data_IF_562328847773
#
_entry.id   IF_562328847773
#
_cell.length_a   1.000
_cell.length_b   1.000
_cell.length_c   1.000
_cell.angle_alpha   90.00
_cell.angle_beta   90.00
_cell.angle_gamma   90.00
#
_symmetry.space_group_name_H-M   'P 1'
#
loop_
_entity.id
_entity.type
_entity.pdbx_description
1 polymer ?
#
# COMPACT_ATOMS: atom_id res chain seq x y z
N UNK A 1 28.04 -16.73 -99.48
CA UNK A 1 27.73 -16.09 -98.05
C UNK A 1 28.04 -14.67 -98.77
N UNK A 2 27.12 -13.59 -98.62
CA UNK A 2 27.26 -12.45 -98.52
C UNK A 2 26.31 -11.53 -99.07
N UNK A 3 24.95 -11.88 -98.20
CA UNK A 3 24.40 -10.97 -97.40
C UNK A 3 23.07 -10.27 -98.21
N UNK A 4 21.84 -10.50 -98.47
CA UNK A 4 20.87 -10.05 -98.54
C UNK A 4 20.40 -9.50 -97.19
N UNK A 5 21.11 -8.60 -96.81
CA UNK A 5 20.57 -8.08 -95.95
C UNK A 5 20.02 -6.14 -96.13
N UNK A 6 19.52 -6.37 -97.53
CA UNK A 6 18.67 -5.12 -97.99
C UNK A 6 17.17 -5.63 -97.51
N UNK A 7 16.84 -6.42 -96.58
CA UNK A 7 15.28 -6.66 -95.98
C UNK A 7 14.89 -5.18 -95.47
N UNK A 8 13.98 -4.72 -96.50
CA UNK A 8 12.53 -3.93 -96.53
C UNK A 8 12.53 -3.30 -95.14
N UNK A 9 13.07 -1.82 -95.04
CA UNK A 9 12.24 -1.05 -94.12
C UNK A 9 10.69 -1.23 -95.32
N UNK A 10 9.91 -1.36 -93.95
CA UNK A 10 8.61 -1.49 -94.44
C UNK A 10 8.26 0.38 -94.57
N UNK A 11 8.19 0.88 -95.42
CA UNK A 11 7.98 2.35 -95.59
C UNK A 11 6.79 2.48 -95.13
N UNK A 12 6.36 2.61 -93.36
CA UNK A 12 4.88 3.36 -93.46
C UNK A 12 4.61 4.61 -94.47
N UNK A 13 3.38 3.98 -95.50
CA UNK A 13 2.77 4.72 -96.43
C UNK A 13 2.02 6.19 -95.11
N UNK A 14 2.34 7.19 -95.85
CA UNK A 14 1.94 8.45 -95.52
C UNK A 14 0.46 8.25 -95.08
N UNK A 15 -0.38 7.57 -95.78
CA UNK A 15 -2.05 7.50 -95.27
C UNK A 15 -2.10 6.29 -93.47
N UNK A 16 -1.07 5.58 -93.73
CA UNK A 16 -0.77 4.30 -92.65
C UNK A 16 -0.39 5.38 -91.16
N UNK A 17 0.53 6.41 -91.29
CA UNK A 17 1.28 6.66 -90.59
C UNK A 17 -0.03 7.72 -90.03
N UNK A 18 -0.56 8.65 -91.10
CA UNK A 18 -1.50 9.20 -90.42
C UNK A 18 -2.86 9.15 -89.89
N UNK A 19 -3.27 8.08 -89.96
CA UNK A 19 -4.46 7.24 -89.61
C UNK A 19 -4.14 6.32 -88.29
N UNK A 20 -2.59 6.55 -88.03
CA UNK A 20 -2.40 5.88 -86.26
C UNK A 20 -1.61 6.86 -85.91
N UNK A 21 -1.62 8.16 -86.45
CA UNK A 21 -1.17 9.40 -85.31
C UNK A 21 -2.55 9.50 -84.74
N UNK A 22 -3.67 9.83 -85.80
CA UNK A 22 -4.59 10.59 -85.49
C UNK A 22 -5.75 9.70 -84.41
N UNK A 23 -5.45 8.55 -84.73
CA UNK A 23 -6.15 7.80 -83.66
C UNK A 23 -5.53 7.77 -81.96
N UNK A 24 -3.90 7.93 -81.99
CA UNK A 24 -3.39 8.36 -80.74
C UNK A 24 -3.03 9.84 -80.26
N UNK A 25 -3.57 10.78 -81.22
CA UNK A 25 -3.41 11.96 -80.48
C UNK A 25 -5.09 12.96 -81.64
N UNK A 26 -5.67 12.54 -80.86
CA UNK A 26 -7.09 13.36 -81.31
C UNK A 26 -6.86 14.48 -81.01
N UNK A 27 -6.43 15.19 -80.29
CA UNK A 27 -6.24 16.55 -80.13
C UNK A 27 -5.27 17.18 -80.85
N UNK A 28 -4.56 16.68 -81.88
CA UNK A 28 -3.47 17.06 -82.19
C UNK A 28 -3.26 16.47 -83.66
N UNK A 29 -4.68 16.72 -84.79
CA UNK A 29 -4.51 16.10 -86.02
C UNK A 29 -3.57 16.45 -87.48
N UNK A 30 -3.35 15.34 -87.68
CA UNK A 30 -2.26 15.48 -89.39
C UNK A 30 -2.90 15.73 -90.17
N UNK A 31 -3.01 16.07 -91.31
CA UNK A 31 -2.92 15.63 -92.78
C UNK A 31 -1.57 15.34 -93.52
N UNK A 32 -1.93 14.29 -94.69
CA UNK A 32 -0.86 14.03 -95.38
C UNK A 32 -0.19 15.44 -95.77
N UNK A 33 -0.66 16.47 -96.08
CA UNK A 33 0.10 17.64 -96.89
C UNK A 33 0.55 18.55 -95.19
N UNK A 34 0.38 17.91 -94.51
CA UNK A 34 1.33 18.70 -93.22
C UNK A 34 2.47 18.05 -92.54
N UNK A 35 2.41 17.04 -93.17
CA UNK A 35 3.78 16.22 -93.16
C UNK A 35 4.79 16.74 -94.15
N UNK A 36 4.76 17.10 -94.29
CA UNK A 36 5.55 18.26 -96.27
C UNK A 36 5.79 19.64 -95.32
N UNK A 37 5.36 19.77 -94.60
CA UNK A 37 5.67 21.31 -93.38
C UNK A 37 6.20 20.90 -92.60
N UNK A 38 7.81 21.59 -92.63
CA UNK A 38 8.53 21.69 -91.07
C UNK A 38 7.76 21.65 -90.03
N UNK A 39 7.54 22.87 -90.02
CA UNK A 39 6.92 23.50 -88.78
C UNK A 39 5.43 22.75 -87.86
N UNK A 40 4.59 21.82 -89.02
CA UNK A 40 3.84 21.23 -88.78
C UNK A 40 4.38 19.44 -87.82
N UNK A 41 5.78 19.24 -88.39
CA UNK A 41 6.20 18.16 -88.12
C UNK A 41 7.08 18.46 -86.52
N UNK A 42 7.29 19.56 -86.43
CA UNK A 42 8.28 19.57 -85.38
C UNK A 42 7.31 19.83 -84.15
N UNK A 43 5.96 20.71 -84.14
CA UNK A 43 4.68 20.31 -83.65
C UNK A 43 4.47 19.10 -83.01
N UNK A 44 4.69 18.10 -84.36
CA UNK A 44 3.96 16.44 -83.80
C UNK A 44 5.66 16.48 -82.95
N UNK A 45 6.63 16.28 -83.60
CA UNK A 45 7.75 15.95 -82.22
C UNK A 45 7.72 16.37 -81.10
N UNK A 46 6.99 17.98 -80.60
CA UNK A 46 6.56 18.32 -79.47
C UNK A 46 5.55 17.56 -78.46
N UNK A 47 4.38 16.71 -79.34
CA UNK A 47 2.85 16.05 -79.02
C UNK A 47 3.45 14.67 -78.37
N UNK A 48 4.68 13.80 -79.06
CA UNK A 48 5.43 13.03 -78.54
C UNK A 48 6.56 13.38 -77.68
N UNK A 49 6.82 14.28 -77.48
CA UNK A 49 7.67 14.68 -76.35
C UNK A 49 7.12 14.48 -74.88
N UNK A 50 5.89 15.63 -74.61
CA UNK A 50 5.09 15.68 -74.22
C UNK A 50 4.47 14.15 -73.28
N UNK A 51 4.06 13.23 -74.37
CA UNK A 51 4.31 11.80 -73.89
C UNK A 51 5.36 11.13 -73.35
N UNK A 52 6.14 11.35 -73.65
CA UNK A 52 7.37 10.54 -73.56
C UNK A 52 7.82 11.11 -71.57
N UNK A 53 7.05 12.42 -71.63
CA UNK A 53 6.96 13.02 -70.31
C UNK A 53 9.19 14.40 -70.32
N UNK A 54 8.81 14.54 -71.43
CA UNK A 54 10.24 15.32 -71.92
C UNK A 54 9.15 16.68 -71.41
N UNK A 55 9.79 17.75 -70.22
CA UNK A 55 9.53 19.11 -70.27
C UNK A 55 9.37 20.32 -71.26
N UNK A 56 8.04 20.22 -72.10
CA UNK A 56 8.24 20.99 -73.39
C UNK A 56 8.37 22.55 -72.65
N UNK A 57 8.14 22.51 -71.90
CA UNK A 57 8.47 24.44 -70.96
C UNK A 57 10.08 24.30 -71.27
N UNK A 58 10.75 23.52 -70.92
CA UNK A 58 12.36 23.29 -70.76
C UNK A 58 12.87 23.18 -72.59
N UNK A 59 12.11 23.08 -73.08
CA UNK A 59 12.40 22.17 -74.54
C UNK A 59 11.88 23.83 -75.37
N UNK A 60 11.13 24.36 -75.15
CA UNK A 60 10.86 26.12 -75.57
C UNK A 60 11.50 26.72 -74.82
N UNK A 61 12.15 26.90 -73.97
CA UNK A 61 12.89 28.04 -73.30
C UNK A 61 14.00 28.34 -73.67
N UNK A 62 14.10 29.97 -74.25
CA UNK A 62 15.50 30.55 -73.83
C UNK A 62 16.42 29.55 -73.24
N UNK A 63 17.77 30.36 -73.31
CA UNK A 63 19.20 30.15 -72.68
C UNK A 63 18.72 30.88 -71.13
N UNK A 64 19.35 29.93 -70.46
CA UNK A 64 19.42 31.14 -69.00
C UNK A 64 20.06 33.06 -68.89
N UNK A 65 19.40 33.44 -68.62
CA UNK A 65 19.31 35.07 -68.91
C UNK A 65 21.22 35.10 -68.50
N UNK A 66 21.63 34.60 -68.01
CA UNK A 66 23.43 34.88 -67.82
C UNK A 66 24.22 34.27 -68.91
N UNK A 67 23.43 33.86 -70.26
CA UNK A 67 24.52 32.72 -70.88
C UNK A 67 23.55 33.46 -72.21
N UNK A 68 22.88 34.75 -72.30
CA UNK A 68 22.19 35.27 -73.02
C UNK A 68 23.00 36.36 -73.56
N UNK A 69 24.01 36.55 -74.79
CA UNK A 69 24.47 37.61 -75.25
C UNK A 69 23.33 38.32 -76.41
N UNK A 70 24.37 39.46 -76.48
CA UNK A 70 23.72 40.86 -77.98
C UNK A 70 23.20 40.01 -78.89
N UNK A 71 23.63 38.73 -79.41
CA UNK A 71 22.95 38.61 -80.46
C UNK A 71 21.96 37.15 -80.45
N UNK A 72 21.43 36.62 -79.12
CA UNK A 72 20.64 35.60 -78.84
C UNK A 72 19.38 36.05 -79.22
N UNK A 73 18.76 37.47 -79.04
CA UNK A 73 17.43 37.73 -79.45
C UNK A 73 17.03 37.50 -81.19
N UNK A 74 18.60 37.73 -81.92
CA UNK A 74 18.51 37.36 -83.03
C UNK A 74 17.92 36.09 -83.95
N UNK A 75 18.41 35.08 -82.93
CA UNK A 75 18.03 33.29 -83.52
C UNK A 75 16.77 33.31 -82.39
N UNK A 76 16.61 34.04 -81.89
CA UNK A 76 14.93 33.27 -80.65
C UNK A 76 14.14 32.35 -81.29
N UNK A 77 13.80 33.06 -82.62
CA UNK A 77 12.49 31.57 -83.36
C UNK A 77 13.56 30.55 -83.71
N UNK A 78 14.85 30.27 -84.03
CA UNK A 78 15.24 28.97 -84.14
C UNK A 78 15.82 28.43 -82.81
N UNK A 79 15.73 28.75 -81.40
CA UNK A 79 15.30 28.32 -80.13
C UNK A 79 14.92 26.89 -79.88
N UNK A 80 14.01 26.77 -80.36
CA UNK A 80 12.72 25.68 -80.53
C UNK A 80 13.21 24.72 -81.51
N UNK A 81 14.08 24.90 -82.35
CA UNK A 81 14.37 23.95 -83.09
C UNK A 81 15.71 23.47 -82.89
N UNK A 82 16.75 24.25 -82.31
CA UNK A 82 17.94 23.98 -81.81
C UNK A 82 18.03 23.33 -80.20
N UNK A 83 16.87 23.43 -79.51
CA UNK A 83 16.51 22.49 -78.45
C UNK A 83 16.16 21.05 -78.55
N UNK A 84 15.15 21.49 -79.90
CA UNK A 84 14.44 19.72 -80.35
C UNK A 84 15.61 19.18 -80.76
N UNK A 85 16.67 19.69 -81.50
CA UNK A 85 17.77 18.88 -82.22
C UNK A 85 18.57 18.29 -81.17
N UNK A 86 18.53 18.64 -79.95
CA UNK A 86 19.49 18.64 -78.92
C UNK A 86 18.83 17.56 -78.30
N UNK A 87 17.31 17.36 -78.08
CA UNK A 87 16.38 16.59 -77.18
C UNK A 87 16.92 15.17 -78.14
N UNK A 88 16.77 15.02 -79.53
CA UNK A 88 16.68 14.09 -80.33
C UNK A 88 17.61 13.57 -80.03
N UNK A 89 19.10 14.02 -80.58
CA UNK A 89 20.65 14.00 -80.23
C UNK A 89 20.75 12.97 -78.86
N UNK A 90 20.18 13.88 -77.99
CA UNK A 90 20.32 12.60 -76.42
C UNK A 90 19.63 11.63 -76.50
N UNK A 91 18.72 11.65 -76.91
CA UNK A 91 17.52 10.35 -77.25
C UNK A 91 18.11 9.23 -77.93
N UNK A 92 18.88 9.47 -78.87
CA UNK A 92 19.43 8.68 -80.10
C UNK A 92 20.91 8.61 -79.56
N UNK A 93 21.97 9.22 -78.62
CA UNK A 93 22.50 8.94 -77.54
C UNK A 93 22.41 7.44 -77.15
N UNK A 94 21.36 8.03 -76.13
CA UNK A 94 20.72 6.61 -75.89
C UNK A 94 20.31 5.42 -76.64
N UNK A 95 19.73 5.35 -77.58
CA UNK A 95 19.51 3.79 -78.50
C UNK A 95 20.70 3.90 -79.98
N UNK A 96 21.86 4.28 -79.21
CA UNK A 96 23.13 3.88 -80.05
C UNK A 96 23.36 2.36 -80.53
N UNK A 97 23.08 1.52 -79.81
CA UNK A 97 22.97 0.63 -80.50
C UNK A 97 22.20 -0.21 -81.39
N UNK A 98 20.94 0.77 -81.78
CA UNK A 98 19.93 0.56 -82.59
C UNK A 98 20.36 1.40 -83.93
N UNK A 99 20.54 2.43 -83.38
CA UNK A 99 20.75 3.32 -84.49
C UNK A 99 21.57 4.18 -84.79
N UNK A 100 22.02 4.74 -86.08
CA UNK A 100 23.32 5.56 -86.06
C UNK A 100 22.73 6.94 -86.22
N UNK A 101 22.10 7.64 -85.61
CA UNK A 101 21.21 8.72 -85.51
C UNK A 101 22.31 10.26 -84.62
N UNK A 102 23.71 10.16 -84.98
CA UNK A 102 24.80 11.04 -84.11
C UNK A 102 24.34 12.57 -85.52
N UNK A 103 24.19 12.40 -85.85
CA UNK A 103 24.22 13.37 -87.03
C UNK A 103 22.97 14.17 -87.76
N UNK A 104 22.22 13.65 -86.78
CA UNK A 104 20.71 14.85 -86.80
C UNK A 104 21.35 16.28 -86.63
N UNK A 105 21.26 17.09 -87.47
CA UNK A 105 21.48 18.66 -87.44
C UNK A 105 20.26 19.32 -87.64
N UNK A 106 20.61 20.71 -87.56
CA UNK A 106 19.09 21.44 -87.51
C UNK A 106 18.17 21.57 -89.03
N UNK A 107 19.48 21.71 -89.81
CA UNK A 107 18.99 21.53 -91.18
C UNK A 107 18.08 20.32 -91.64
N UNK A 108 17.87 19.18 -90.88
CA UNK A 108 17.51 18.19 -91.08
C UNK A 108 16.00 18.57 -90.65
N UNK A 109 15.39 19.04 -89.39
CA UNK A 109 14.24 19.66 -88.77
C UNK A 109 13.83 20.43 -89.71
N UNK A 110 14.24 21.50 -90.40
CA UNK A 110 14.12 22.11 -91.23
C UNK A 110 13.71 22.07 -92.90
N UNK A 111 14.46 20.64 -93.32
CA UNK A 111 13.72 20.30 -94.48
C UNK A 111 12.99 19.59 -94.25
N UNK A 112 11.55 19.59 -95.05
CA UNK A 112 10.85 18.59 -94.96
C UNK A 112 11.09 17.22 -95.43
N UNK A 113 11.86 16.64 -96.63
CA UNK A 113 11.82 15.16 -96.94
C UNK A 113 12.80 14.56 -95.68
N UNK A 114 13.40 15.05 -94.69
CA UNK A 114 14.34 14.68 -93.48
C UNK A 114 13.56 14.47 -92.12
N UNK A 115 12.62 15.12 -92.20
CA UNK A 115 11.79 15.40 -90.49
C UNK A 115 10.89 14.37 -90.53
N UNK A 116 10.35 13.82 -91.82
CA UNK A 116 9.13 12.88 -91.33
C UNK A 116 9.64 11.70 -91.25
N UNK A 117 10.79 11.35 -91.91
CA UNK A 117 11.90 10.03 -90.94
C UNK A 117 12.04 10.51 -89.40
N UNK A 118 12.61 11.06 -88.88
CA UNK A 118 12.56 11.49 -87.56
C UNK A 118 11.08 11.62 -86.83
N UNK A 119 10.43 12.30 -87.26
CA UNK A 119 8.93 11.79 -87.14
C UNK A 119 8.61 10.48 -86.34
N UNK A 120 8.11 9.54 -88.07
CA UNK A 120 8.18 8.59 -87.90
C UNK A 120 9.24 7.61 -86.49
N UNK A 121 10.03 7.59 -86.31
CA UNK A 121 10.54 7.27 -85.40
C UNK A 121 10.35 7.43 -84.54
N UNK A 122 10.90 8.40 -83.71
CA UNK A 122 10.14 8.74 -82.34
C UNK A 122 8.57 8.38 -82.08
N UNK A 123 7.71 8.71 -82.90
CA UNK A 123 6.22 7.85 -83.06
C UNK A 123 6.24 6.12 -82.61
N UNK A 124 7.31 5.49 -83.20
CA UNK A 124 7.22 4.21 -83.14
C UNK A 124 7.88 3.79 -81.94
N UNK A 125 8.76 4.86 -81.23
CA UNK A 125 9.59 4.87 -80.02
C UNK A 125 8.64 4.64 -78.82
N UNK A 126 7.86 6.00 -79.16
CA UNK A 126 6.55 6.55 -77.81
C UNK A 126 5.82 4.94 -77.61
N UNK A 127 5.22 4.82 -79.03
CA UNK A 127 4.43 3.72 -79.04
C UNK A 127 4.60 2.35 -78.26
N UNK A 128 6.09 2.22 -79.01
CA UNK A 128 6.59 1.23 -78.19
C UNK A 128 6.91 0.78 -76.66
N UNK A 129 7.50 2.24 -75.93
CA UNK A 129 7.55 2.71 -74.96
C UNK A 129 6.36 2.49 -73.87
N UNK A 130 5.06 2.83 -74.28
CA UNK A 130 3.56 2.93 -74.07
C UNK A 130 3.18 1.34 -74.17
N UNK A 131 3.70 0.44 -74.69
CA UNK A 131 3.30 -1.10 -74.54
C UNK A 131 4.34 -1.71 -73.66
N UNK A 132 5.42 -0.94 -73.10
CA UNK A 132 6.29 -1.94 -72.62
C UNK A 132 6.52 -1.63 -70.78
N UNK A 133 5.54 -0.07 -70.98
CA UNK A 133 4.80 0.26 -69.52
C UNK A 133 3.57 -0.67 -69.17
N UNK A 134 2.77 -0.82 -70.08
CA UNK A 134 1.97 -1.86 -69.73
C UNK A 134 2.35 -3.10 -69.18
N UNK A 135 3.53 -3.87 -69.67
CA UNK A 135 4.10 -5.08 -69.21
C UNK A 135 4.48 -4.98 -68.15
N UNK A 136 5.08 -3.66 -67.68
CA UNK A 136 5.73 -3.33 -66.04
C UNK A 136 4.91 -3.14 -65.01
N UNK A 137 3.71 -2.31 -65.66
CA UNK A 137 2.92 -1.74 -64.46
C UNK A 137 1.89 -3.03 -63.48
N UNK A 138 2.13 -4.04 -63.93
CA UNK A 138 1.70 -5.15 -63.00
C UNK A 138 3.31 -5.80 -61.69
N UNK A 139 3.82 -5.68 -62.43
CA UNK A 139 5.08 -5.54 -61.39
C UNK A 139 5.60 -4.47 -60.49
N UNK A 140 5.48 -3.26 -61.02
CA UNK A 140 5.22 -1.85 -60.10
C UNK A 140 4.29 -1.61 -59.01
N UNK A 141 3.31 -2.45 -59.43
CA UNK A 141 1.73 -2.32 -58.35
C UNK A 141 2.37 -3.31 -57.56
N UNK A 142 2.66 -4.90 -57.70
CA UNK A 142 3.19 -5.36 -56.72
C UNK A 142 4.30 -5.20 -55.80
N UNK A 143 5.04 -4.17 -56.07
CA UNK A 143 6.30 -3.76 -55.33
C UNK A 143 6.01 -2.74 -54.48
N UNK A 144 5.29 -1.71 -54.92
CA UNK A 144 4.53 -0.49 -54.19
C UNK A 144 3.36 -1.40 -53.00
N UNK A 145 3.05 -2.53 -53.54
CA UNK A 145 1.70 -3.44 -52.47
C UNK A 145 2.79 -3.93 -51.29
N UNK A 146 3.90 -4.30 -51.78
CA UNK A 146 4.85 -5.12 -50.99
C UNK A 146 5.78 -4.22 -50.07
N UNK A 147 6.26 -2.95 -50.68
CA UNK A 147 6.28 -1.52 -50.01
C UNK A 147 5.47 -1.45 -48.50
N UNK A 148 4.67 -1.03 -49.09
CA UNK A 148 3.20 -0.88 -47.91
C UNK A 148 3.29 -1.81 -47.20
N UNK A 149 3.56 -3.06 -47.06
CA UNK A 149 3.40 -4.52 -46.25
C UNK A 149 4.49 -4.31 -45.19
N UNK A 150 5.48 -4.07 -45.58
CA UNK A 150 6.97 -3.84 -45.25
C UNK A 150 6.25 -2.39 -44.18
N UNK A 151 6.19 -1.41 -44.55
CA UNK A 151 5.81 -0.52 -43.88
C UNK A 151 4.99 -0.75 -42.48
N UNK A 152 4.03 -1.69 -42.94
CA UNK A 152 2.98 -2.29 -42.26
C UNK A 152 3.55 -2.81 -40.70
N UNK A 153 4.32 -3.70 -41.54
CA UNK A 153 5.23 -4.87 -40.30
C UNK A 153 6.19 -3.67 -39.56
N UNK A 154 6.72 -3.30 -39.95
CA UNK A 154 7.99 -2.06 -39.29
C UNK A 154 7.17 -1.37 -38.12
N UNK A 155 5.79 -0.67 -38.79
CA UNK A 155 5.31 -0.12 -37.37
C UNK A 155 4.32 -1.09 -36.54
N UNK A 156 4.28 -2.60 -36.79
CA UNK A 156 3.61 -3.22 -36.02
C UNK A 156 5.54 -3.91 -35.19
N UNK A 157 6.39 -4.15 -35.55
CA UNK A 157 7.47 -4.20 -34.59
C UNK A 157 7.68 -2.91 -33.85
N UNK A 158 7.67 -1.96 -33.95
CA UNK A 158 7.79 -0.76 -33.25
C UNK A 158 6.86 -0.60 -32.24
N UNK A 159 5.67 -0.62 -32.46
CA UNK A 159 4.38 -1.12 -31.08
C UNK A 159 4.79 -2.09 -29.73
N UNK A 160 5.64 -3.16 -30.60
CA UNK A 160 5.73 -4.04 -30.11
C UNK A 160 7.24 -4.10 -29.20
N UNK A 161 8.20 -3.32 -29.89
CA UNK A 161 9.37 -2.77 -28.89
C UNK A 161 8.56 -1.90 -27.69
N UNK A 162 7.84 -1.02 -28.02
CA UNK A 162 7.23 -0.29 -27.24
C UNK A 162 6.41 -0.40 -26.10
N UNK A 163 5.72 -1.93 -26.01
CA UNK A 163 5.03 -2.38 -25.41
C UNK A 163 6.50 -3.14 -24.88
N UNK A 164 6.94 -3.98 -24.80
CA UNK A 164 8.26 -4.19 -24.03
C UNK A 164 8.89 -3.88 -23.54
N UNK A 165 9.33 -2.45 -23.61
CA UNK A 165 9.96 -1.66 -23.15
C UNK A 165 9.08 -0.77 -21.75
N UNK A 166 7.81 -0.65 -22.12
CA UNK A 166 6.73 -0.11 -20.81
C UNK A 166 7.10 -1.99 -20.09
N UNK A 167 6.59 -2.85 -20.53
CA UNK A 167 6.81 -3.98 -19.37
C UNK A 167 8.26 -3.98 -18.68
N UNK A 168 9.24 -4.03 -19.41
CA UNK A 168 10.78 -4.01 -18.73
C UNK A 168 10.70 -2.59 -17.74
N UNK A 169 10.03 -1.83 -17.86
CA UNK A 169 9.59 -0.90 -16.86
C UNK A 169 9.33 -0.94 -15.38
N UNK A 170 7.90 -1.24 -15.74
CA UNK A 170 7.04 -1.71 -14.56
C UNK A 170 8.03 -3.06 -13.88
N UNK A 171 8.43 -3.69 -14.87
CA UNK A 171 9.32 -4.50 -14.02
C UNK A 171 10.40 -4.21 -13.15
N UNK A 172 10.63 -3.46 -13.33
CA UNK A 172 12.25 -2.40 -12.97
C UNK A 172 11.51 -1.70 -11.52
N UNK A 173 10.15 -1.22 -11.48
CA UNK A 173 9.42 -0.52 -10.65
C UNK A 173 9.06 -1.66 -9.55
N UNK A 174 8.54 -2.58 -10.20
CA UNK A 174 8.01 -3.99 -9.33
C UNK A 174 9.28 -4.15 -8.06
N UNK A 175 10.55 -4.73 -8.98
CA UNK A 175 11.30 -4.78 -8.01
C UNK A 175 11.67 -4.31 -7.16
N UNK A 176 12.21 -2.99 -7.43
CA UNK A 176 12.21 -1.91 -6.46
C UNK A 176 11.15 -1.68 -5.73
N UNK A 177 10.06 -2.03 -5.49
CA UNK A 177 8.90 -2.00 -4.34
C UNK A 177 9.08 -3.18 -3.69
N UNK A 178 9.64 -4.59 -4.34
CA UNK A 178 9.86 -5.46 -3.71
C UNK A 178 11.09 -5.56 -2.69
N UNK A 179 12.04 -5.20 -3.17
CA UNK A 179 13.13 -4.74 -2.56
C UNK A 179 12.95 -4.01 -0.91
N UNK A 180 12.35 -2.57 -1.20
CA UNK A 180 11.41 -1.83 0.10
C UNK A 180 10.55 -2.73 0.72
N UNK A 181 9.59 -3.74 0.13
CA UNK A 181 9.56 -4.63 1.60
C UNK A 181 10.00 -5.28 2.35
N UNK A 182 11.18 -6.20 1.53
CA UNK A 182 11.93 -6.94 2.08
C UNK A 182 12.73 -6.71 3.02
N UNK A 183 12.78 -5.15 2.97
CA UNK A 183 13.43 -4.26 4.07
C UNK A 183 13.08 -3.94 5.26
N UNK A 184 11.47 -3.71 4.72
CA UNK A 184 10.58 -3.36 5.89
C UNK A 184 10.50 -4.40 6.90
N UNK A 185 10.01 -5.82 6.16
CA UNK A 185 9.88 -6.93 7.06
C UNK A 185 11.18 -7.45 7.97
N UNK A 186 12.21 -7.22 7.50
CA UNK A 186 13.65 -7.37 8.21
C UNK A 186 13.60 -6.68 9.24
N UNK A 187 13.22 -5.37 9.41
CA UNK A 187 13.37 -4.77 10.62
C UNK A 187 11.65 -5.02 11.39
N UNK A 188 10.92 -4.89 10.53
CA UNK A 188 9.84 -5.61 11.63
C UNK A 188 10.35 -6.68 12.59
N UNK A 189 11.06 -7.93 11.81
CA UNK A 189 11.50 -9.04 12.43
C UNK A 189 12.01 -8.56 13.21
N UNK A 190 13.08 -8.19 13.36
CA UNK A 190 14.43 -7.27 14.42
C UNK A 190 13.47 -7.13 15.34
N UNK A 191 12.64 -5.79 14.92
CA UNK A 191 11.78 -5.39 16.38
C UNK A 191 11.12 -5.97 17.11
N UNK A 192 10.40 -7.39 16.33
CA UNK A 192 9.54 -8.41 17.22
C UNK A 192 10.40 -9.28 17.76
N UNK A 193 11.83 -9.32 17.70
CA UNK A 193 12.64 -10.03 18.46
C UNK A 193 13.08 -9.50 19.55
N UNK A 194 13.52 -8.11 19.48
CA UNK A 194 13.54 -7.20 20.41
C UNK A 194 12.36 -7.23 21.52
N UNK A 195 11.58 -7.12 20.87
CA UNK A 195 9.99 -6.81 21.44
C UNK A 195 10.06 -8.41 22.82
N UNK A 196 10.21 -9.37 22.05
CA UNK A 196 9.92 -11.43 22.49
C UNK A 196 11.47 -11.40 23.58
N UNK A 197 12.12 -10.57 23.54
CA UNK A 197 13.37 -10.45 24.53
C UNK A 197 12.96 -9.84 25.56
N UNK A 198 12.38 -8.67 24.78
CA UNK A 198 11.99 -7.95 26.20
C UNK A 198 10.86 -8.70 27.30
N UNK A 199 9.73 -9.03 26.68
CA UNK A 199 8.86 -9.74 27.00
C UNK A 199 9.00 -11.06 27.62
N UNK A 200 9.60 -11.87 27.40
CA UNK A 200 10.50 -12.73 28.03
C UNK A 200 11.47 -12.19 29.37
N UNK A 201 12.02 -11.10 29.39
CA UNK A 201 12.15 -10.79 30.35
C UNK A 201 11.62 -10.35 31.53
N UNK A 202 10.46 -9.09 31.10
CA UNK A 202 9.94 -8.85 32.25
C UNK A 202 8.96 -9.89 32.78
N UNK A 203 8.34 -11.12 31.81
CA UNK A 203 8.05 -12.53 32.37
C UNK A 203 9.09 -12.86 33.61
N UNK A 204 9.97 -13.59 33.50
CA UNK A 204 11.21 -13.70 34.43
C UNK A 204 10.96 -12.93 35.77
N UNK A 205 10.84 -11.63 35.60
CA UNK A 205 10.58 -10.75 36.43
C UNK A 205 9.34 -10.44 37.25
N UNK A 206 8.49 -10.73 36.38
CA UNK A 206 7.67 -11.49 37.06
C UNK A 206 7.20 -12.75 37.80
N UNK A 207 7.28 -13.58 36.93
CA UNK A 207 7.62 -14.88 37.81
C UNK A 207 8.11 -15.02 39.33
N UNK A 208 9.62 -14.22 39.44
CA UNK A 208 10.18 -14.00 40.76
C UNK A 208 9.44 -13.06 41.68
N UNK A 209 8.51 -11.95 41.35
CA UNK A 209 7.55 -11.09 42.49
C UNK A 209 6.79 -12.01 42.82
N UNK A 210 6.70 -13.04 41.47
CA UNK A 210 5.27 -14.03 42.15
C UNK A 210 5.28 -15.06 43.37
N UNK A 211 7.27 -15.38 42.91
CA UNK A 211 7.31 -16.23 43.93
C UNK A 211 8.02 -15.37 45.42
N UNK A 212 8.24 -14.22 45.30
CA UNK A 212 8.59 -13.31 46.15
C UNK A 212 7.13 -13.33 47.31
N UNK A 213 6.35 -13.08 46.57
CA UNK A 213 4.66 -13.20 47.37
C UNK A 213 4.01 -14.52 47.83
N UNK A 214 4.73 -15.19 46.89
CA UNK A 214 4.22 -16.35 47.68
C UNK A 214 4.54 -16.86 49.04
N UNK A 215 5.93 -16.51 49.33
CA UNK A 215 7.05 -16.81 50.27
C UNK A 215 6.09 -15.78 51.18
N UNK A 216 6.39 -14.35 51.09
CA UNK A 216 5.67 -13.64 51.90
C UNK A 216 4.40 -13.92 52.68
N UNK A 217 3.68 -14.47 51.48
CA UNK A 217 2.35 -15.18 51.99
C UNK A 217 1.88 -16.24 53.19
N UNK A 218 3.28 -17.34 53.00
CA UNK A 218 3.55 -18.06 53.86
C UNK A 218 4.62 -17.69 55.47
N UNK A 219 5.14 -16.60 55.54
CA UNK A 219 5.55 -16.31 56.04
C UNK A 219 4.35 -14.97 57.18
N UNK A 220 3.50 -14.68 56.34
CA UNK A 220 1.93 -13.94 57.01
C UNK A 220 1.30 -15.35 57.81
N UNK A 221 1.33 -16.31 56.84
CA UNK A 221 0.50 -17.22 57.65
C UNK A 221 0.98 -17.82 59.03
N UNK A 222 2.25 -18.31 58.75
CA UNK A 222 2.79 -18.27 59.88
C UNK A 222 2.54 -17.79 61.29
N UNK A 223 3.16 -16.59 61.14
CA UNK A 223 2.97 -15.18 61.98
C UNK A 223 1.75 -15.49 62.30
N UNK A 224 0.84 -15.26 61.99
CA UNK A 224 -1.06 -15.42 62.44
C UNK A 224 -1.11 -16.32 62.91
N UNK A 225 -0.40 -17.83 62.75
CA UNK A 225 -0.55 -18.86 63.71
C UNK A 225 0.36 -18.40 64.80
N UNK A 226 1.12 -18.14 64.87
CA UNK A 226 1.88 -17.58 66.15
C UNK A 226 1.50 -16.32 67.02
N UNK A 227 0.83 -15.54 66.21
CA UNK A 227 0.04 -14.96 67.29
C UNK A 227 -1.74 -15.58 68.01
N UNK A 228 -2.04 -16.42 67.15
CA UNK A 228 -3.16 -17.61 67.55
C UNK A 228 -2.87 -17.81 69.22
N UNK A 229 -1.30 -18.54 68.64
CA UNK A 229 -0.32 -19.35 70.01
C UNK A 229 -0.37 -18.83 71.24
N UNK A 230 0.01 -17.42 70.52
CA UNK A 230 0.21 -16.72 71.95
C UNK A 230 -0.74 -15.84 72.77
N UNK A 231 -2.23 -15.37 71.78
CA UNK A 231 -3.33 -15.29 72.25
C UNK A 231 -3.92 -16.07 73.36
N UNK A 232 -3.69 -17.55 72.81
CA UNK A 232 -4.10 -18.42 73.41
C UNK A 232 -3.59 -19.15 74.63
N UNK A 233 -2.12 -19.00 74.73
CA UNK A 233 -1.06 -18.98 75.56
C UNK A 233 -1.87 -17.92 77.04
N UNK A 234 -1.79 -16.41 76.62
CA UNK A 234 -2.19 -15.67 77.03
C UNK A 234 -3.84 -15.67 78.21
N UNK A 235 -4.72 -16.07 77.31
CA UNK A 235 -6.17 -16.85 77.68
C UNK A 235 -5.60 -17.99 78.55
N UNK A 236 -5.01 -18.74 78.82
CA UNK A 236 -4.43 -19.36 80.05
C UNK A 236 -4.01 -19.29 81.19
N UNK A 237 -2.83 -18.76 80.65
CA UNK A 237 -2.35 -17.13 81.82
C UNK A 237 -3.44 -17.17 82.36
N UNK A 238 -4.22 -16.05 82.04
CA UNK A 238 -5.09 -15.29 82.94
C UNK A 238 -6.25 -16.18 83.47
N UNK A 239 -6.83 -17.36 82.84
CA UNK A 239 -7.67 -18.20 82.91
C UNK A 239 -6.59 -19.11 84.85
N UNK A 240 -5.65 -19.25 84.69
CA UNK A 240 -4.83 -19.87 85.90
C UNK A 240 -4.42 -18.52 86.45
N UNK A 241 -4.19 -17.48 86.62
CA UNK A 241 -4.06 -16.46 87.26
C UNK A 241 -5.49 -16.13 88.10
N UNK A 242 -6.76 -16.20 87.60
CA UNK A 242 -7.89 -16.40 88.58
C UNK A 242 -8.21 -17.71 89.17
N UNK A 243 -7.69 -18.84 88.90
CA UNK A 243 -7.97 -19.99 89.59
C UNK A 243 -7.48 -19.38 90.92
N UNK A 244 -5.70 -19.54 90.67
CA UNK A 244 -5.16 -19.04 91.57
C UNK A 244 -5.41 -18.27 92.78
N UNK A 245 -6.04 -16.61 92.24
CA UNK A 245 -6.83 -16.00 93.02
C UNK A 245 -7.50 -16.37 93.83
N UNK A 246 -8.32 -17.41 92.95
CA UNK A 246 -9.67 -18.12 94.08
C UNK A 246 -9.18 -18.89 94.95
N UNK A 247 -7.98 -19.29 95.06
CA UNK A 247 -7.43 -20.45 95.96
C UNK A 247 -6.53 -19.37 97.29
N UNK A 248 -6.19 -18.42 96.76
CA UNK A 248 -5.69 -18.00 97.41
C UNK A 248 -7.06 -17.12 98.50
N UNK A 249 -8.03 -16.55 97.90
CA UNK A 249 -8.86 -15.82 99.13
C UNK A 249 -9.99 -17.11 99.63
N UNK A 250 -9.41 -18.38 98.79
CA UNK A 250 -10.08 -19.31 99.94
C UNK A 250 -9.53 -19.86 101.41
N UNK A 251 -8.09 -19.93 101.30
CA UNK A 251 -7.22 -19.72 101.87
C UNK A 251 -7.49 -18.48 102.99
N UNK A 252 -7.52 -17.23 102.31
CA UNK A 252 -7.55 -15.97 103.31
C UNK A 252 -8.64 -16.02 103.96
N UNK A 253 -9.96 -16.60 103.22
CA UNK A 253 -11.39 -16.89 104.29
C UNK A 253 -11.10 -17.84 104.98
N UNK A 254 -10.53 -18.84 104.91
CA UNK A 254 -10.21 -20.46 106.33
C UNK A 254 -9.54 -19.31 107.30
N UNK A 255 -8.91 -18.83 106.69
CA UNK A 255 -7.39 -18.26 107.83
C UNK A 255 -8.30 -17.32 108.78
N UNK A 256 -9.09 -16.32 108.18
CA UNK A 256 -9.69 -14.99 108.81
C UNK A 256 -11.20 -16.08 109.65
N UNK A 257 -11.76 -17.16 109.09
CA UNK A 257 -12.66 -17.60 110.02
C UNK A 257 -11.99 -18.43 111.78
N UNK A 258 -10.70 -18.86 110.87
CA UNK A 258 -9.93 -19.65 112.33
C UNK A 258 -9.33 -18.60 113.12
N UNK A 259 -9.15 -17.45 113.01
CA UNK A 259 -8.82 -16.28 113.64
C UNK A 259 -9.96 -15.45 114.59
N UNK A 260 -11.28 -15.30 113.67
CA UNK A 260 -12.29 -15.33 114.17
C UNK A 260 -12.65 -16.42 115.44
N UNK A 261 -13.05 -17.71 114.95
CA UNK A 261 -12.64 -18.96 116.23
C UNK A 261 -11.93 -18.70 117.47
N UNK A 262 -10.55 -18.49 117.11
CA UNK A 262 -9.83 -17.79 118.22
C UNK A 262 -10.22 -16.81 118.89
N UNK A 263 -10.17 -15.59 118.25
CA UNK A 263 -11.02 -14.47 118.82
C UNK A 263 -12.45 -14.58 119.86
N UNK A 264 -13.42 -15.60 119.59
CA UNK A 264 -14.72 -16.13 120.20
C UNK A 264 -14.12 -16.78 121.18
N UNK A 265 -13.08 -17.89 121.29
CA UNK A 265 -12.80 -17.96 121.97
C UNK A 265 -11.67 -17.44 123.27
N UNK A 266 -11.26 -16.48 122.52
CA UNK A 266 -10.75 -15.58 123.58
C UNK A 266 -11.63 -14.32 124.64
N UNK A 267 -12.45 -13.82 123.98
CA UNK A 267 -13.33 -13.48 124.36
C UNK A 267 -13.98 -14.34 125.12
N UNK A 268 -14.28 -15.04 124.94
CA UNK A 268 -15.24 -16.34 125.98
C UNK A 268 -14.41 -16.75 127.01
N UNK A 269 -13.30 -17.03 127.16
CA UNK A 269 -12.11 -16.76 128.17
C UNK A 269 -12.30 -15.48 128.72
N UNK A 270 -12.10 -14.69 128.37
CA UNK A 270 -12.07 -12.92 129.37
C UNK A 270 -13.35 -12.98 129.69
N UNK A 271 -14.45 -13.40 129.27
CA UNK A 271 -15.77 -13.32 129.94
C UNK A 271 -15.37 -14.36 131.00
N UNK A 272 -14.95 -16.05 130.93
CA UNK A 272 -15.00 -16.51 132.37
C UNK A 272 -13.92 -16.14 132.70
N UNK A 273 -12.86 -15.51 132.81
CA UNK A 273 -12.06 -14.59 133.73
C UNK A 273 -12.91 -13.72 134.57
N UNK A 274 -13.74 -12.87 133.80
CA UNK A 274 -14.38 -11.80 134.46
C UNK A 274 -15.58 -12.30 135.51
N UNK A 275 -16.17 -13.61 135.28
CA UNK A 275 -17.01 -14.04 135.91
C UNK A 275 -16.44 -14.61 137.31
N UNK A 276 -15.27 -15.26 136.88
CA UNK A 276 -14.50 -15.50 138.12
C UNK A 276 -13.99 -14.69 138.85
N UNK A 277 -13.37 -13.44 138.78
CA UNK A 277 -13.07 -12.42 138.72
C UNK A 277 -14.75 -12.12 139.99
N UNK A 278 -15.45 -11.71 139.36
CA UNK A 278 -17.04 -11.35 139.90
C UNK A 278 -17.16 -12.81 141.60
N UNK A 279 -17.14 -13.85 140.98
CA UNK A 279 -16.79 -15.02 142.07
C UNK A 279 -16.27 -14.19 143.28
N UNK A 280 -15.01 -13.97 143.07
CA UNK A 280 -13.79 -13.99 144.03
C UNK A 280 -13.96 -12.66 144.74
N UNK A 281 -14.78 -11.54 143.93
CA UNK A 281 -15.15 -10.42 144.90
C UNK A 281 -16.18 -10.27 145.78
N UNK A 282 -17.16 -11.45 145.41
CA UNK A 282 -18.41 -11.94 146.30
C UNK A 282 -18.03 -12.62 147.21
N UNK A 283 -16.72 -13.22 147.59
CA UNK A 283 -16.55 -14.06 148.63
C UNK A 283 -15.62 -13.39 149.67
N UNK A 284 -15.14 -12.27 149.06
CA UNK A 284 -14.40 -11.39 149.92
C UNK A 284 -15.02 -10.74 150.70
N UNK A 285 -16.68 -9.99 150.47
CA UNK A 285 -17.12 -8.92 150.84
C UNK A 285 -18.44 -9.45 151.64
N UNK A 286 -18.27 -10.74 152.29
CA UNK A 286 -19.13 -11.38 153.26
C UNK A 286 -18.99 -11.52 154.71
N UNK A 287 -18.40 -10.28 155.36
CA UNK A 287 -17.86 -10.53 156.58
C UNK A 287 -17.95 -9.69 157.58
N UNK A 288 -18.14 -8.18 157.17
CA UNK A 288 -19.02 -7.24 157.80
C UNK A 288 -19.53 -6.17 157.26
N UNK A 289 -20.71 -5.54 157.64
CA UNK A 289 -21.70 -4.43 157.47
C UNK A 289 -22.71 -4.43 157.06
N UNK A 290 -24.03 -4.60 158.01
CA UNK A 290 -25.16 -4.72 158.12
C UNK A 290 -26.21 -3.23 158.82
N UNK A 291 -24.98 -2.54 158.75
CA UNK A 291 -24.92 -1.50 159.82
C UNK A 291 -24.97 0.26 159.33
N UNK A 292 -24.90 0.04 158.22
CA UNK A 292 -24.52 1.73 157.78
C UNK A 292 -25.52 2.25 156.08
N UNK A 293 -26.63 1.51 156.55
CA UNK A 293 -27.23 2.13 155.43
C UNK A 293 -28.20 3.40 155.66
N UNK A 294 -28.01 4.09 156.93
CA UNK A 294 -29.37 5.21 157.19
C UNK A 294 -28.46 6.82 157.67
N UNK A 295 -27.64 6.94 156.80
CA UNK A 295 -26.84 8.38 157.19
C UNK A 295 -26.95 9.25 156.28
N UNK A 296 -26.55 9.08 154.76
CA UNK A 296 -25.79 10.13 154.02
C UNK A 296 -26.28 10.30 152.41
N UNK A 297 -27.64 10.50 152.81
CA UNK A 297 -28.52 10.45 151.25
C UNK A 297 -28.84 12.47 151.65
N UNK A 298 -28.15 12.75 152.39
CA UNK A 298 -28.44 14.54 152.77
C UNK A 298 -27.25 15.51 152.19
N UNK A 299 -26.31 14.60 151.48
CA UNK A 299 -25.01 15.69 151.03
C UNK A 299 -25.57 15.48 149.20
N UNK A 300 -26.29 15.24 148.51
CA UNK A 300 -26.71 15.74 147.02
C UNK A 300 -26.89 17.26 146.83
N UNK A 301 -26.99 17.88 147.67
CA UNK A 301 -27.53 19.07 147.29
C UNK A 301 -26.15 20.37 147.78
N UNK A 302 -24.98 19.57 147.54
CA UNK A 302 -24.05 20.76 147.95
C UNK A 302 -22.29 21.02 146.69
N UNK A 303 -22.55 20.90 145.68
CA UNK A 303 -21.29 21.58 144.76
C UNK A 303 -21.57 21.04 143.05
N UNK A 304 -22.77 21.57 142.87
CA UNK A 304 -22.70 21.78 140.91
C UNK A 304 -21.53 23.43 141.01
N UNK A 305 -20.40 23.40 141.07
CA UNK A 305 -19.59 24.54 140.24
C UNK A 305 -18.01 24.20 140.78
N UNK A 306 -17.46 23.38 140.25
CA UNK A 306 -16.16 24.48 139.76
C UNK A 306 -15.48 23.71 138.67
N UNK A 307 -15.41 24.47 137.37
CA UNK A 307 -13.98 24.47 136.72
C UNK A 307 -13.96 23.07 136.03
N UNK A 308 -13.53 22.88 134.56
CA UNK A 308 -13.68 23.43 133.29
C UNK A 308 -12.13 23.20 132.96
N UNK A 309 -11.62 23.30 131.90
CA UNK A 309 -10.67 23.18 131.46
C UNK A 309 -9.51 22.12 131.02
N UNK A 310 -9.27 21.39 130.07
CA UNK A 310 -8.22 21.87 129.07
C UNK A 310 -8.38 21.34 127.43
N UNK A 311 -7.67 21.88 126.19
CA UNK A 311 -7.76 21.61 125.11
C UNK A 311 -6.16 21.22 124.76
N UNK A 312 -6.29 20.79 123.40
CA UNK A 312 -4.98 21.30 122.59
C UNK A 312 -4.76 19.52 121.56
N UNK A 313 -5.04 19.30 120.44
CA UNK A 313 -3.83 20.61 119.66
C UNK A 313 -3.55 20.30 118.41
N UNK A 314 -3.32 20.80 117.28
CA UNK A 314 -2.68 20.68 115.79
C UNK A 314 -3.13 19.83 114.89
N UNK A 315 -3.24 19.88 113.38
CA UNK A 315 -2.35 21.22 112.74
C UNK A 315 -2.78 21.15 111.45
N UNK A 316 -2.16 22.75 111.04
CA UNK A 316 -2.71 23.73 109.99
C UNK A 316 -2.22 23.01 108.30
N UNK A 317 -2.65 23.46 107.05
CA UNK A 317 -2.03 24.17 106.12
C UNK A 317 -1.97 24.23 104.85
N UNK A 318 -2.18 25.39 104.18
CA UNK A 318 -2.76 26.45 102.83
C UNK A 318 -2.09 25.99 101.87
N UNK A 319 -2.74 26.17 100.58
CA UNK A 319 -2.44 26.75 99.06
C UNK A 319 -1.32 26.10 98.40
N UNK A 320 -0.99 26.73 96.83
CA UNK A 320 -1.69 27.64 96.09
C UNK A 320 -2.55 27.04 94.76
N UNK A 321 -3.12 27.69 94.04
CA UNK A 321 -3.21 28.03 92.59
C UNK A 321 -2.31 27.25 91.66
N UNK A 322 -2.45 26.24 90.45
CA UNK A 322 -1.71 26.49 89.32
C UNK A 322 -2.57 25.52 88.27
N UNK A 323 -3.94 25.40 87.98
CA UNK A 323 -4.50 24.85 86.74
C UNK A 323 -4.96 25.89 85.91
N UNK A 324 -4.74 27.34 85.85
CA UNK A 324 -4.83 27.86 85.09
C UNK A 324 -4.33 28.55 83.61
N UNK A 325 -2.63 28.17 84.26
CA UNK A 325 -1.66 28.45 82.82
C UNK A 325 -1.84 27.08 82.27
N UNK A 326 -2.19 26.11 82.54
CA UNK A 326 -1.86 25.01 81.73
C UNK A 326 -3.02 24.69 80.94
N UNK A 327 -4.46 25.07 80.81
CA UNK A 327 -5.56 25.11 80.18
C UNK A 327 -5.55 26.41 78.89
N UNK A 328 -4.83 27.22 79.21
CA UNK A 328 -4.55 28.18 77.96
C UNK A 328 -3.61 27.96 77.27
N UNK A 329 -2.27 27.20 77.61
CA UNK A 329 -1.40 26.87 76.86
C UNK A 329 -2.11 25.47 76.10
N UNK A 330 -2.93 24.58 75.88
CA UNK A 330 -3.42 23.81 75.52
C UNK A 330 -4.68 23.91 74.89
N UNK A 331 -5.21 25.55 74.52
CA UNK A 331 -6.23 25.87 73.94
C UNK A 331 -5.48 26.48 72.24
N UNK A 332 -4.43 27.13 72.48
CA UNK A 332 -3.32 27.93 71.91
C UNK A 332 -2.87 26.55 70.97
N UNK A 333 -2.58 24.85 71.36
CA UNK A 333 -1.80 23.93 70.80
C UNK A 333 -2.89 23.34 69.93
N UNK A 334 -4.17 22.84 70.26
CA UNK A 334 -5.35 22.81 69.70
C UNK A 334 -5.70 23.75 68.29
N UNK A 335 -5.55 25.34 68.56
CA UNK A 335 -6.02 26.08 67.67
C UNK A 335 -4.15 25.82 66.54
N UNK A 336 -3.70 25.48 66.80
CA UNK A 336 -2.69 25.55 66.00
C UNK A 336 -3.13 24.14 65.26
N UNK A 337 -3.09 23.06 65.96
CA UNK A 337 -3.55 21.91 64.84
C UNK A 337 -4.65 21.62 64.52
N UNK A 338 -5.41 22.79 64.64
CA UNK A 338 -7.02 22.56 63.37
C UNK A 338 -6.50 24.02 62.51
N UNK A 339 -5.80 24.23 62.20
CA UNK A 339 -5.09 25.41 61.28
C UNK A 339 -4.15 24.79 60.35
N UNK A 340 -3.04 23.65 61.30
CA UNK A 340 -2.65 22.68 60.28
C UNK A 340 -3.15 21.63 59.60
N UNK A 341 -4.63 20.99 60.16
CA UNK A 341 -5.50 19.98 59.89
C UNK A 341 -6.27 20.82 58.69
N UNK A 342 -6.56 22.23 58.74
CA UNK A 342 -7.31 23.24 57.92
C UNK A 342 -6.31 23.06 56.76
N UNK A 343 -5.29 23.56 56.33
CA UNK A 343 -4.40 23.57 55.56
C UNK A 343 -3.60 22.29 54.47
N UNK A 344 -3.73 21.28 55.79
CA UNK A 344 -3.49 19.61 54.76
C UNK A 344 -5.25 19.33 54.27
N UNK A 345 -6.05 19.66 54.70
CA UNK A 345 -7.40 19.35 53.98
C UNK A 345 -7.45 19.99 53.12
N UNK A 346 -6.76 21.37 52.78
CA UNK A 346 -6.86 22.11 51.63
C UNK A 346 -6.22 21.57 50.72
N UNK A 347 -5.06 21.55 51.01
CA UNK A 347 -4.06 20.75 50.02
C UNK A 347 -4.25 19.67 49.58
N UNK A 348 -5.07 18.24 50.08
CA UNK A 348 -5.83 17.13 49.50
C UNK A 348 -6.88 17.61 48.60
N UNK A 349 -7.69 18.62 48.96
CA UNK A 349 -8.85 19.26 48.42
C UNK A 349 -8.33 18.80 46.91
N UNK A 350 -6.90 20.05 47.18
CA UNK A 350 -6.32 20.81 45.66
C UNK A 350 -5.93 19.47 44.58
N UNK A 351 -4.96 19.10 45.43
CA UNK A 351 -4.38 17.30 44.94
C UNK A 351 -5.48 16.20 44.57
N UNK A 352 -6.87 16.72 45.20
CA UNK A 352 -7.73 15.78 44.04
C UNK A 352 -8.79 15.83 42.93
N UNK A 353 -8.70 17.99 43.12
CA UNK A 353 -9.35 18.24 42.06
C UNK A 353 -8.43 18.16 40.51
N UNK A 354 -6.68 18.30 41.22
CA UNK A 354 -6.15 18.10 39.79
C UNK A 354 -6.37 16.55 38.87
N UNK A 355 -6.25 15.88 40.19
CA UNK A 355 -5.79 14.39 39.53
C UNK A 355 -7.30 13.91 38.87
N UNK A 356 -8.07 14.57 39.60
CA UNK A 356 -9.76 14.14 38.85
C UNK A 356 -9.55 15.07 37.45
N UNK A 357 -9.12 16.09 37.43
CA UNK A 357 -9.02 16.81 35.70
C UNK A 357 -7.74 15.99 34.77
N UNK A 358 -6.66 15.51 35.68
CA UNK A 358 -6.21 14.92 34.55
C UNK A 358 -6.59 13.55 34.21
N UNK A 359 -7.73 13.04 35.19
CA UNK A 359 -8.09 11.98 34.80
C UNK A 359 -8.93 12.11 33.37
N UNK A 360 -9.70 13.03 33.63
CA UNK A 360 -10.66 13.62 32.80
C UNK A 360 -10.32 13.90 31.48
N UNK A 361 -8.82 14.41 31.09
CA UNK A 361 -8.33 14.80 30.17
C UNK A 361 -7.72 13.33 29.55
N UNK A 362 -7.13 13.00 30.30
CA UNK A 362 -6.81 11.51 29.85
C UNK A 362 -7.98 10.65 29.48
N UNK A 363 -9.23 10.64 29.65
CA UNK A 363 -10.58 9.63 28.98
C UNK A 363 -11.00 10.20 27.83
N UNK A 364 -11.02 11.78 27.53
CA UNK A 364 -10.77 12.60 26.47
C UNK A 364 -10.06 11.99 25.21
N UNK A 365 -8.70 11.70 25.41
CA UNK A 365 -7.59 12.00 24.82
C UNK A 365 -8.42 10.29 24.13
N UNK A 366 -8.05 9.21 25.22
CA UNK A 366 -8.46 8.17 25.04
C UNK A 366 -9.53 7.96 24.29
N UNK A 367 -10.78 9.05 24.25
CA UNK A 367 -12.16 9.02 23.57
C UNK A 367 -12.21 9.09 22.23
N UNK A 368 -11.03 10.28 22.01
CA UNK A 368 -10.57 10.63 20.75
C UNK A 368 -9.60 9.71 20.08
N UNK A 369 -9.12 8.93 20.35
CA UNK A 369 -7.86 8.24 20.02
C UNK A 369 -9.06 6.87 19.72
N UNK A 370 -10.00 6.47 20.35
CA UNK A 370 -11.05 5.14 20.01
C UNK A 370 -11.67 5.87 18.79
N UNK A 371 -12.31 7.39 18.66
CA UNK A 371 -12.85 7.59 17.54
C UNK A 371 -12.25 7.49 16.30
N UNK A 372 -10.97 8.22 16.47
CA UNK A 372 -9.43 8.39 14.85
C UNK A 372 -9.78 6.75 14.76
N UNK A 373 -9.45 6.20 15.38
CA UNK A 373 -9.43 4.21 15.32
C UNK A 373 -10.58 3.88 14.61
N UNK A 374 -11.71 4.00 14.73
CA UNK A 374 -12.60 3.67 14.05
C UNK A 374 -13.20 4.32 13.24
N UNK A 375 -12.98 5.54 13.02
CA UNK A 375 -13.00 6.22 11.29
C UNK A 375 -12.31 5.31 10.49
N UNK A 376 -10.67 5.17 10.86
CA UNK A 376 -9.44 4.49 9.80
C UNK A 376 -10.20 2.95 9.29
N UNK A 377 -10.59 2.28 10.66
CA UNK A 377 -11.10 1.04 10.69
C UNK A 377 -12.54 0.88 9.23
N UNK A 378 -13.26 1.83 9.63
CA UNK A 378 -14.20 1.75 8.46
C UNK A 378 -13.53 2.20 7.30
N UNK A 379 -12.31 3.21 6.69
CA UNK A 379 -11.90 3.66 6.00
C UNK A 379 -11.20 2.44 5.24
N UNK A 380 -10.54 1.44 6.09
CA UNK A 380 -9.81 0.22 5.47
C UNK A 380 -10.98 -0.58 5.00
N UNK A 381 -12.19 -0.97 5.95
CA UNK A 381 -12.99 -1.81 5.52
C UNK A 381 -13.94 -1.72 3.84
N UNK A 382 -13.97 0.02 3.94
CA UNK A 382 -14.81 0.32 2.77
C UNK A 382 -13.43 -0.07 1.40
N UNK A 383 -11.90 0.29 1.77
CA UNK A 383 -11.24 0.40 0.28
C UNK A 383 -11.11 -1.21 0.41
N UNK A 384 -10.83 -2.33 1.35
CA UNK A 384 -11.10 -4.01 1.31
C UNK A 384 -12.04 -4.34 0.25
N UNK A 385 -13.07 -3.87 0.66
CA UNK A 385 -14.63 -3.81 0.06
C UNK A 385 -14.54 -3.92 -1.43
N UNK A 386 -13.88 -2.41 -1.72
CA UNK A 386 -13.76 -2.12 -3.19
C UNK A 386 -12.52 -3.13 -3.94
N UNK A 387 -11.71 -3.57 -3.24
CA UNK A 387 -10.43 -4.31 -3.47
C UNK A 387 -11.04 -5.74 -4.48
N UNK A 388 -11.79 -6.02 -3.59
CA UNK A 388 -12.97 -7.66 -3.40
C UNK A 388 -13.16 -7.31 -4.57
N UNK A 389 -14.52 -6.25 -4.87
CA UNK A 389 -15.00 -6.22 -5.88
C UNK A 389 -14.19 -6.02 -6.98
N UNK A 390 -13.46 -5.42 -7.11
CA UNK A 390 -12.22 -5.51 -8.10
C UNK A 390 -11.98 -6.63 -8.37
N UNK A 391 -11.09 -7.64 -7.78
CA UNK A 391 -10.69 -9.05 -7.69
C UNK A 391 -12.27 -9.61 -8.18
N UNK A 392 -13.27 -9.58 -7.78
CA UNK A 392 -14.41 -10.60 -8.74
C UNK A 392 -14.61 -10.32 -10.17
N UNK A 393 -14.59 -8.83 -10.38
CA UNK A 393 -14.86 -8.65 -11.79
C UNK A 393 -13.39 -9.24 -12.70
N UNK A 394 -12.47 -9.07 -12.13
CA UNK A 394 -11.05 -9.69 -13.18
C UNK A 394 -11.50 -10.79 -13.08
N UNK A 395 -11.92 -11.74 -11.62
CA UNK A 395 -12.24 -13.18 -12.05
C UNK A 395 -13.33 -13.24 -13.36
N UNK A 396 -13.84 -12.79 -13.13
CA UNK A 396 -15.08 -13.00 -14.50
C UNK A 396 -14.53 -12.70 -15.95
N UNK A 397 -13.63 -11.74 -15.89
CA UNK A 397 -13.14 -11.15 -17.30
C UNK A 397 -12.03 -12.51 -17.63
N UNK A 398 -11.07 -12.66 -16.54
CA UNK A 398 -10.12 -14.16 -16.99
C UNK A 398 -10.74 -15.04 -17.52
N UNK A 399 -12.13 -15.65 -16.87
CA UNK A 399 -12.80 -16.35 -17.24
C UNK A 399 -13.42 -16.05 -18.73
N UNK A 400 -13.96 -15.26 -18.62
CA UNK A 400 -14.53 -14.63 -20.47
C UNK A 400 -13.79 -14.79 -21.76
N UNK A 401 -12.48 -14.36 -21.52
CA UNK A 401 -11.22 -14.37 -21.54
C UNK A 401 -10.85 -16.08 -22.01
N UNK A 402 -10.95 -17.11 -21.34
CA UNK A 402 -10.49 -18.24 -20.93
C UNK A 402 -11.24 -18.98 -22.36
N UNK A 403 -12.74 -18.73 -21.91
CA UNK A 403 -13.90 -19.07 -22.99
C UNK A 403 -14.02 -18.93 -24.45
N UNK A 404 -13.45 -17.73 -24.64
CA UNK A 404 -13.33 -16.86 -25.81
C UNK A 404 -11.93 -17.64 -26.73
N UNK A 405 -11.06 -17.67 -25.51
CA UNK A 405 -9.38 -18.37 -26.24
C UNK A 405 -9.46 -20.06 -26.55
N UNK A 406 -11.13 -20.47 -25.85
CA UNK A 406 -10.62 -22.34 -25.87
C UNK A 406 -12.03 -21.99 -27.30
N UNK A 407 -13.01 -21.17 -27.20
CA UNK A 407 -13.55 -21.17 -28.69
C UNK A 407 -12.71 -21.11 -29.85
N UNK A 408 -11.54 -19.94 -29.93
CA UNK A 408 -11.10 -19.53 -30.91
C UNK A 408 -9.83 -20.53 -30.85
N UNK A 409 -9.53 -21.52 -30.66
CA UNK A 409 -8.77 -23.04 -30.73
C UNK A 409 -9.31 -23.84 -31.47
N UNK A 410 -10.90 -24.07 -30.78
CA UNK A 410 -11.86 -25.38 -31.42
C UNK A 410 -12.08 -24.79 -33.05
N UNK A 411 -12.30 -23.79 -33.00
CA UNK A 411 -12.51 -23.26 -34.70
C UNK A 411 -11.59 -23.36 -35.40
N UNK A 412 -10.21 -22.52 -34.86
CA UNK A 412 -8.82 -23.14 -35.80
C UNK A 412 -8.76 -24.50 -35.71
N UNK A 413 -9.17 -25.23 -34.94
CA UNK A 413 -9.04 -26.88 -35.33
C UNK A 413 -9.79 -27.30 -36.31
N UNK A 414 -10.80 -27.15 -36.24
CA UNK A 414 -12.02 -27.26 -37.06
C UNK A 414 -11.12 -26.86 -39.10
N UNK A 415 -11.05 -25.56 -39.08
CA UNK A 415 -10.69 -25.20 -40.01
C UNK A 415 -8.67 -25.79 -40.56
N UNK A 416 -8.10 -26.03 -39.39
CA UNK A 416 -7.34 -27.17 -39.82
C UNK A 416 -7.64 -28.37 -40.40
N UNK A 417 -8.58 -29.11 -39.83
CA UNK A 417 -8.74 -30.34 -40.13
C UNK A 417 -9.67 -30.11 -41.72
N UNK A 418 -10.54 -29.29 -41.81
CA UNK A 418 -11.31 -29.09 -43.31
C UNK A 418 -10.37 -28.37 -44.33
N UNK A 419 -8.99 -27.94 -44.19
CA UNK A 419 -8.50 -27.80 -44.89
C UNK A 419 -7.64 -29.28 -45.29
N UNK A 420 -7.23 -30.07 -44.23
CA UNK A 420 -6.57 -31.31 -44.43
C UNK A 420 -7.57 -31.96 -45.51
N UNK A 421 -9.12 -31.98 -45.21
CA UNK A 421 -9.49 -32.88 -46.21
C UNK A 421 -9.60 -31.91 -47.55
N UNK A 422 -9.53 -30.97 -47.74
CA UNK A 422 -10.07 -30.39 -48.84
C UNK A 422 -8.52 -30.33 -49.63
N UNK A 423 -7.10 -30.51 -49.01
CA UNK A 423 -6.19 -30.47 -49.93
C UNK A 423 -6.04 -32.27 -50.26
N UNK A 424 -6.43 -33.08 -49.56
CA UNK A 424 -6.72 -34.16 -49.83
C UNK A 424 -7.56 -34.66 -50.66
N UNK A 425 -8.65 -34.00 -50.83
CA UNK A 425 -9.56 -34.63 -52.02
C UNK A 425 -8.95 -33.79 -52.92
N UNK A 426 -8.39 -32.45 -53.36
CA UNK A 426 -7.51 -32.27 -54.45
C UNK A 426 -6.56 -33.09 -54.97
N UNK A 427 -5.75 -33.45 -54.12
CA UNK A 427 -4.91 -34.43 -54.28
C UNK A 427 -5.26 -35.76 -55.03
N UNK A 428 -6.28 -36.26 -54.74
CA UNK A 428 -7.29 -37.77 -55.26
C UNK A 428 -8.18 -37.14 -56.68
N UNK A 429 -8.08 -36.17 -57.01
CA UNK A 429 -8.94 -35.12 -58.17
C UNK A 429 -7.55 -35.48 -58.93
N UNK A 430 -6.49 -34.83 -58.78
CA UNK A 430 -5.45 -34.83 -59.18
C UNK A 430 -4.90 -35.80 -59.94
N UNK A 431 -4.84 -36.97 -58.78
CA UNK A 431 -4.45 -38.39 -59.29
C UNK A 431 -5.70 -39.21 -60.30
N UNK A 432 -6.48 -38.64 -60.12
CA UNK A 432 -7.68 -39.03 -60.85
C UNK A 432 -7.84 -38.21 -62.59
N UNK A 433 -7.30 -37.69 -62.95
CA UNK A 433 -7.09 -36.87 -63.93
C UNK A 433 -5.68 -37.17 -64.46
N UNK A 434 -4.59 -37.64 -63.80
CA UNK A 434 -3.11 -37.67 -64.58
C UNK A 434 -3.69 -39.36 -64.83
N UNK A 435 -4.33 -40.45 -64.09
CA UNK A 435 -4.49 -41.41 -64.61
C UNK A 435 -5.60 -41.34 -65.90
N UNK A 436 -6.10 -40.64 -65.74
CA UNK A 436 -7.30 -40.61 -67.54
C UNK A 436 -6.52 -39.92 -68.21
N UNK A 437 -5.23 -39.03 -68.17
CA UNK A 437 -4.61 -38.39 -69.14
C UNK A 437 -3.31 -39.40 -69.33
N UNK A 438 -2.90 -40.27 -69.00
CA UNK A 438 -2.29 -41.11 -68.54
C UNK A 438 -3.00 -42.67 -69.69
N UNK A 439 -3.71 -42.96 -69.75
CA UNK A 439 -4.66 -44.13 -70.27
C UNK A 439 -5.13 -43.55 -71.56
N UNK A 440 -5.19 -41.72 -71.46
CA UNK A 440 -5.62 -41.43 -72.89
C UNK A 440 -4.33 -41.83 -73.71
N UNK A 441 -3.00 -40.70 -73.29
CA UNK A 441 -1.96 -41.09 -73.80
C UNK A 441 -1.29 -42.43 -74.26
N UNK A 442 -1.69 -43.26 -73.60
CA UNK A 442 -1.85 -44.96 -74.14
C UNK A 442 -2.58 -45.34 -75.56
N UNK A 443 -3.81 -44.99 -75.60
CA UNK A 443 -4.56 -45.03 -76.12
C UNK A 443 -4.33 -44.74 -77.68
N UNK A 444 -3.87 -43.13 -77.89
CA UNK A 444 -2.75 -42.88 -78.68
C UNK A 444 -1.86 -43.05 -79.14
N UNK A 445 -0.89 -43.63 -78.27
CA UNK A 445 0.22 -44.68 -79.09
C UNK A 445 -0.27 -45.81 -79.35
N UNK A 446 -0.93 -46.60 -78.52
CA UNK A 446 -1.82 -48.05 -79.17
C UNK A 446 -2.24 -47.66 -80.63
N UNK A 447 -3.31 -46.23 -80.92
CA UNK A 447 -4.09 -46.14 -82.22
C UNK A 447 -2.63 -45.41 -83.10
N UNK A 448 -1.75 -45.01 -82.77
CA UNK A 448 -0.61 -44.55 -83.82
C UNK A 448 0.37 -45.75 -84.35
N UNK A 449 0.53 -46.75 -83.70
CA UNK A 449 0.99 -47.87 -84.36
C UNK A 449 2.54 -47.89 -83.75
N UNK A 450 3.06 -47.09 -82.40
CA UNK A 450 4.50 -47.64 -82.61
C UNK A 450 4.29 -48.78 -81.16
#
# INVERSE_FOLDING_TARGET
>A
MENERDKVQPSVSYEKFVGNWNAEFSNYILSIADLKKPISVLGALLQIFAKLGIDLDAVLAPPPENERDEHTPYYWDLIPVINVTRVIRHLALGLQQFISMDDITISHLLNATTTYPILLFFFNLMVFQSSQLQNIAPYEKEFFGKQDEVKALENEKNKLIEMLNIQAKEKGERAERLRKIDYDTKQLEEELMVEKEAHEKENKDSEALIEEIRHLEVSVEQKKAHCDAILTEVARKRALRVYDAEDIRAQAEQAQANLQETQEKMESLKANLTQKESSLRNLQNIKPNLDAANNYLYEITKQLQTLKELEGADAESEGPDDELVTLASQLKDVSTELAEVRAARAERAAARADADEKRRQERAEITAALEAAQMQDKKCTEELQKTLARIEELKRFTEQYEEERSKLMTEMRQIHDDFIKQLQLDEDTLLKQMLKAEKHMENIIKKNGF
#
